data_IF_595185327693
#
_entry.id   IF_595185327693
#
_cell.length_a   1.000
_cell.length_b   1.000
_cell.length_c   1.000
_cell.angle_alpha   90.00
_cell.angle_beta   90.00
_cell.angle_gamma   90.00
#
_symmetry.space_group_name_H-M   'P 1'
#
loop_
_entity.id
_entity.type
_entity.pdbx_description
1 polymer ?
#
# COMPACT_ATOMS: atom_id res chain seq x y z
N UNK A 1 3.82 23.98 30.86
CA UNK A 1 3.89 22.62 30.25
C UNK A 1 3.50 21.95 29.17
N UNK A 2 3.94 22.12 28.20
CA UNK A 2 3.55 21.46 26.32
C UNK A 2 2.85 20.42 26.75
N UNK A 3 1.20 20.58 26.44
CA UNK A 3 0.52 19.06 26.06
C UNK A 3 1.64 18.03 25.49
N UNK A 4 2.23 16.97 25.23
CA UNK A 4 2.36 16.41 24.51
C UNK A 4 0.96 15.43 23.81
N UNK A 5 1.23 15.61 22.39
CA UNK A 5 0.87 15.22 21.85
C UNK A 5 0.25 13.66 21.92
N UNK A 6 -0.33 12.93 22.21
CA UNK A 6 -0.85 11.46 21.72
C UNK A 6 -0.58 10.90 20.49
N UNK A 7 -0.31 9.87 20.60
CA UNK A 7 0.41 8.96 19.60
C UNK A 7 -1.03 8.93 18.55
N UNK A 8 -0.83 8.45 17.47
CA UNK A 8 -2.05 8.27 16.51
C UNK A 8 -3.45 9.26 16.75
N UNK A 9 -2.80 10.75 17.04
CA UNK A 9 -4.20 11.31 16.81
C UNK A 9 -4.15 11.78 15.46
N UNK A 10 -5.93 12.30 15.16
CA UNK A 10 -5.93 12.68 13.51
C UNK A 10 -5.72 14.19 13.29
N UNK A 11 -4.94 14.34 12.81
CA UNK A 11 -4.74 15.92 12.26
C UNK A 11 -5.80 16.15 10.74
N UNK A 12 -6.74 17.63 11.55
CA UNK A 12 -7.56 18.04 10.53
C UNK A 12 -7.07 18.92 9.74
N UNK A 13 -7.16 18.78 8.24
CA UNK A 13 -6.70 18.94 7.15
C UNK A 13 -7.77 19.97 6.41
N UNK A 14 -7.42 21.20 6.12
CA UNK A 14 -7.87 22.25 4.68
C UNK A 14 -7.58 22.01 3.62
N UNK A 15 -8.37 22.05 2.61
CA UNK A 15 -8.59 21.93 1.18
C UNK A 15 -8.68 23.79 0.50
N UNK A 16 -8.22 23.53 -0.42
CA UNK A 16 -8.52 24.96 -1.35
C UNK A 16 -9.79 24.14 -2.35
N UNK A 17 -10.79 24.97 -2.50
CA UNK A 17 -12.22 24.94 -3.12
C UNK A 17 -11.61 23.22 -4.62
N UNK A 18 -10.53 24.10 -4.86
CA UNK A 18 -10.17 22.94 -6.39
C UNK A 18 -10.17 21.54 -5.75
N UNK A 19 -8.75 21.83 -4.38
CA UNK A 19 -8.25 20.26 -4.14
C UNK A 19 -9.45 19.43 -2.97
N UNK A 20 -10.90 20.07 -2.74
CA UNK A 20 -11.45 19.68 -1.95
C UNK A 20 -12.30 18.85 -3.10
N UNK A 21 -12.75 19.62 -4.05
CA UNK A 21 -13.32 18.85 -5.49
C UNK A 21 -12.84 17.53 -6.30
N UNK A 22 -11.84 18.04 -6.27
CA UNK A 22 -10.28 16.46 -6.09
C UNK A 22 -10.84 15.28 -5.57
N UNK A 23 -10.71 15.85 -4.67
CA UNK A 23 -11.07 14.77 -3.30
C UNK A 23 -12.24 14.06 -3.37
N UNK A 24 -13.63 14.52 -3.96
CA UNK A 24 -14.48 14.25 -3.99
C UNK A 24 -14.83 13.44 -5.26
N UNK A 25 -13.98 13.91 -6.01
CA UNK A 25 -13.56 13.26 -6.97
C UNK A 25 -12.98 11.96 -7.94
N UNK A 26 -11.92 11.59 -6.40
CA UNK A 26 -10.98 10.67 -7.22
C UNK A 26 -11.84 8.93 -6.69
N UNK A 27 -12.61 8.84 -6.13
CA UNK A 27 -12.96 7.81 -6.01
C UNK A 27 -12.69 6.73 -4.93
N UNK A 28 -12.75 5.09 -5.02
CA UNK A 28 -12.25 4.43 -4.60
C UNK A 28 -10.75 4.66 -4.85
N UNK A 29 -9.86 5.28 -3.81
CA UNK A 29 -8.58 5.20 -3.54
C UNK A 29 -7.98 3.79 -2.73
N UNK A 30 -6.64 3.78 -3.67
CA UNK A 30 -5.69 2.24 -3.46
C UNK A 30 -4.38 2.53 -2.77
N UNK A 31 -3.65 3.36 -2.90
CA UNK A 31 -2.65 3.65 -2.79
C UNK A 31 -2.71 5.72 -2.73
N UNK A 32 -1.65 5.80 -1.75
CA UNK A 32 -1.11 7.05 -1.38
C UNK A 32 0.18 7.19 -0.96
N UNK A 33 1.20 8.56 -1.40
CA UNK A 33 2.39 8.90 -1.35
C UNK A 33 2.91 9.81 -1.42
N UNK A 34 3.82 10.27 -0.65
CA UNK A 34 4.79 11.62 -0.55
C UNK A 34 5.59 11.48 -1.69
N UNK A 35 6.09 12.72 -2.18
CA UNK A 35 7.00 12.94 -2.73
C UNK A 35 8.18 12.75 -1.95
N UNK A 36 9.99 12.75 -2.73
CA UNK A 36 10.55 13.40 -1.59
C UNK A 36 10.89 14.17 -0.85
N UNK A 37 10.40 15.33 -1.69
CA UNK A 37 10.20 16.85 -0.71
C UNK A 37 9.20 16.90 0.15
N UNK A 38 8.63 15.91 0.67
CA UNK A 38 6.85 16.06 1.20
C UNK A 38 5.93 16.87 0.60
N UNK A 39 6.67 17.87 -0.42
CA UNK A 39 5.62 18.88 -0.76
C UNK A 39 4.72 18.57 -1.64
N UNK A 40 3.97 17.11 -2.05
CA UNK A 40 3.46 16.80 -2.99
C UNK A 40 2.36 15.23 -2.31
N UNK A 41 1.63 15.23 -2.79
CA UNK A 41 0.67 13.85 -2.21
C UNK A 41 0.29 13.10 -3.72
N UNK A 42 0.53 12.30 -3.86
CA UNK A 42 0.01 11.15 -4.72
C UNK A 42 -1.38 10.67 -4.43
N UNK A 43 -2.28 10.04 -5.08
CA UNK A 43 -3.38 9.31 -4.76
C UNK A 43 -3.91 8.39 -5.87
N UNK A 44 -3.68 7.40 -5.72
CA UNK A 44 -4.55 6.39 -6.98
C UNK A 44 -6.42 6.20 -6.73
N UNK A 45 -6.35 6.29 -8.00
CA UNK A 45 -7.87 6.09 -7.82
C UNK A 45 -8.46 5.19 -8.83
N UNK A 46 -8.71 3.89 -8.41
CA UNK A 46 -8.79 2.81 -9.19
C UNK A 46 -10.24 2.63 -10.00
N UNK A 47 -11.11 3.39 -9.40
CA UNK A 47 -12.55 2.68 -10.46
C UNK A 47 -12.32 3.96 -11.27
N UNK A 48 -11.73 5.25 -11.51
CA UNK A 48 -11.81 6.55 -12.17
C UNK A 48 -10.48 6.28 -12.86
N UNK A 49 -9.39 5.60 -12.81
CA UNK A 49 -8.59 4.90 -13.82
C UNK A 49 -7.67 6.61 -13.98
N UNK A 50 -7.72 7.02 -12.53
CA UNK A 50 -6.55 8.66 -12.50
C UNK A 50 -5.99 8.36 -11.50
N UNK A 51 -5.08 9.25 -11.59
CA UNK A 51 -4.31 9.94 -10.51
C UNK A 51 -4.20 11.54 -9.50
N UNK A 52 -4.23 11.33 -8.55
CA UNK A 52 -4.52 12.83 -8.23
C UNK A 52 -3.37 13.14 -7.33
N UNK A 53 -2.82 14.16 -7.59
CA UNK A 53 -1.36 14.46 -7.00
C UNK A 53 -1.83 16.22 -6.47
N UNK A 54 -1.59 16.12 -5.07
CA UNK A 54 -1.91 17.72 -4.53
C UNK A 54 -0.84 18.24 -3.96
N UNK A 55 -0.69 19.43 -4.10
CA UNK A 55 0.40 20.41 -3.16
C UNK A 55 -0.19 20.26 -1.67
N UNK A 56 0.59 20.35 -1.19
CA UNK A 56 1.00 19.81 0.17
C UNK A 56 1.61 20.83 0.95
N UNK A 57 0.99 21.45 2.15
CA UNK A 57 2.08 22.09 3.10
C UNK A 57 1.68 21.58 4.85
N UNK A 58 2.87 21.04 5.30
CA UNK A 58 3.04 20.69 6.77
C UNK A 58 3.44 21.56 7.71
N UNK A 59 2.38 22.47 8.38
CA UNK A 59 2.96 23.39 9.18
C UNK A 59 2.63 23.09 10.60
N UNK A 60 4.03 22.99 11.80
CA UNK A 60 3.97 23.12 12.69
C UNK A 60 3.87 24.26 13.37
N UNK A 61 2.69 24.29 14.60
CA UNK A 61 2.23 25.64 15.19
C UNK A 61 2.67 25.20 16.86
N UNK A 62 4.04 25.21 17.61
CA UNK A 62 4.10 24.99 19.12
C UNK A 62 4.10 23.36 18.68
N UNK A 63 2.61 22.93 19.58
CA UNK A 63 2.81 20.89 19.59
C UNK A 63 1.56 20.56 18.34
N UNK A 64 0.94 21.40 17.69
CA UNK A 64 -0.22 21.39 16.41
C UNK A 64 0.43 21.36 15.22
N UNK A 65 0.20 20.01 14.63
CA UNK A 65 0.34 19.89 13.29
C UNK A 65 -1.29 20.79 12.54
N UNK A 66 -0.57 21.22 11.13
CA UNK A 66 -1.93 21.41 10.36
C UNK A 66 -1.59 21.63 8.74
N UNK A 67 -2.25 20.60 8.05
CA UNK A 67 -2.13 20.04 7.14
C UNK A 67 -3.05 21.02 5.59
N UNK A 68 -2.00 21.39 4.70
CA UNK A 68 -3.00 22.44 4.12
C UNK A 68 -2.88 21.66 2.43
N UNK A 69 -3.75 21.37 1.84
CA UNK A 69 -4.19 21.03 0.49
C UNK A 69 -4.26 22.25 -0.46
N UNK A 70 -3.36 22.67 -1.13
CA UNK A 70 -3.39 24.07 -1.97
C UNK A 70 -3.66 24.20 -3.55
N UNK A 71 -3.34 23.01 -4.07
CA UNK A 71 -3.71 22.80 -5.67
C UNK A 71 -3.29 21.90 -5.78
N UNK A 72 -2.91 21.28 -7.35
CA UNK A 72 -2.72 19.95 -7.85
C UNK A 72 -2.90 19.71 -9.19
N UNK A 73 -2.86 18.46 -9.58
CA UNK A 73 -3.53 17.77 -11.24
C UNK A 73 -4.26 16.42 -10.66
N UNK A 74 -5.07 16.46 -11.74
CA UNK A 74 -5.42 14.92 -11.42
C UNK A 74 -4.73 14.58 -13.01
N UNK A 75 -4.36 13.70 -13.35
CA UNK A 75 -3.94 12.80 -14.00
C UNK A 75 -4.86 11.58 -14.78
N UNK A 76 -5.06 11.91 -15.93
CA UNK A 76 -5.75 10.96 -16.89
C UNK A 76 -5.12 9.81 -17.93
N UNK A 77 -5.35 9.22 -18.49
CA UNK A 77 -4.15 8.49 -19.53
C UNK A 77 -5.25 7.20 -19.95
N UNK A 78 -5.91 7.15 -21.54
CA UNK A 78 -6.37 6.14 -21.99
C UNK A 78 -5.49 4.44 -21.51
N UNK A 79 -4.73 4.64 -20.92
CA UNK A 79 -3.65 3.70 -20.94
C UNK A 79 -3.47 3.18 -18.91
N UNK A 80 -4.56 4.01 -18.45
CA UNK A 80 -4.49 3.36 -16.93
C UNK A 80 -5.50 2.71 -17.22
N UNK A 81 -5.11 1.64 -16.02
CA UNK A 81 -6.59 0.52 -15.96
C UNK A 81 -6.26 -0.04 -14.41
N UNK A 82 -7.20 0.23 -14.02
CA UNK A 82 -7.21 -0.46 -12.42
C UNK A 82 -5.55 0.13 -11.71
N UNK A 83 -5.94 1.45 -11.63
CA UNK A 83 -4.48 2.26 -10.46
C UNK A 83 -4.87 1.98 -9.19
N UNK A 84 -3.58 0.91 -8.71
CA UNK A 84 -3.78 0.01 -7.77
C UNK A 84 -2.28 0.95 -7.13
N UNK A 85 -0.98 1.06 -7.57
CA UNK A 85 0.13 1.36 -6.97
C UNK A 85 0.61 2.88 -7.51
N UNK A 86 0.95 3.43 -6.62
CA UNK A 86 1.48 4.67 -6.56
C UNK A 86 3.38 5.15 -6.15
N UNK A 87 4.26 5.57 -6.86
CA UNK A 87 5.31 6.00 -6.13
C UNK A 87 5.59 7.03 -7.12
N UNK A 88 7.03 7.85 -6.36
CA UNK A 88 7.49 8.90 -7.14
C UNK A 88 8.97 8.26 -6.82
N UNK A 89 9.41 8.84 -8.39
CA UNK A 89 10.38 8.60 -8.78
C UNK A 89 11.92 9.54 -8.62
N UNK A 90 10.98 11.02 -8.71
CA UNK A 90 11.44 11.98 -8.45
C UNK A 90 10.53 13.08 -8.17
N UNK A 91 10.45 14.79 -8.03
CA UNK A 91 9.86 15.61 -7.73
C UNK A 91 8.81 15.61 -8.47
N UNK A 92 8.90 15.11 -9.63
CA UNK A 92 8.33 15.71 -11.37
C UNK A 92 7.68 13.99 -12.06
N UNK A 93 8.04 13.38 -11.84
CA UNK A 93 7.94 11.92 -12.16
C UNK A 93 7.22 11.03 -11.49
N UNK A 94 5.89 10.09 -11.57
CA UNK A 94 5.40 9.18 -10.72
C UNK A 94 5.74 8.03 -11.67
N UNK A 95 5.63 6.77 -10.84
CA UNK A 95 5.67 5.38 -11.08
C UNK A 95 4.52 5.25 -10.95
N UNK A 96 3.48 4.10 -11.55
CA UNK A 96 2.23 3.36 -10.92
C UNK A 96 2.22 2.32 -11.69
N UNK A 97 1.69 1.21 -10.78
CA UNK A 97 1.21 -0.14 -10.83
C UNK A 97 -0.33 -0.23 -11.22
N UNK A 98 -0.71 -0.80 -12.21
CA UNK A 98 -1.80 -1.11 -12.90
C UNK A 98 -1.97 -2.16 -13.35
N UNK A 99 -3.60 -3.04 -12.30
CA UNK A 99 -3.81 -3.94 -12.54
C UNK A 99 -4.20 -4.48 -13.84
N UNK A 100 -4.56 -4.09 -15.15
CA UNK A 100 -4.48 -4.12 -16.19
C UNK A 100 -3.83 -3.87 -17.57
N UNK A 101 -3.20 -3.02 -17.02
CA UNK A 101 -2.24 -2.38 -18.31
C UNK A 101 -0.17 -2.11 -17.57
N UNK A 102 -0.28 -2.87 -16.81
CA UNK A 102 1.15 -3.20 -16.27
C UNK A 102 1.56 -1.67 -15.45
N UNK A 103 3.05 -1.41 -15.77
CA UNK A 103 3.94 -0.42 -15.21
C UNK A 103 3.83 0.91 -15.40
N UNK A 104 3.80 1.93 -15.52
CA UNK A 104 3.44 3.37 -16.44
C UNK A 104 4.30 4.35 -15.46
N UNK A 105 4.81 5.21 -16.13
CA UNK A 105 5.69 6.48 -15.90
C UNK A 105 4.87 7.81 -16.23
N UNK A 106 4.54 8.53 -15.75
CA UNK A 106 4.05 9.75 -16.15
C UNK A 106 4.63 11.08 -15.57
N UNK A 107 4.98 12.24 -16.22
CA UNK A 107 5.46 13.64 -15.84
C UNK A 107 4.51 14.28 -15.39
N UNK A 108 4.65 15.02 -13.94
CA UNK A 108 3.88 16.07 -13.30
C UNK A 108 4.34 17.44 -13.85
N UNK A 109 2.99 18.08 -14.12
CA UNK A 109 3.56 19.76 -13.89
C UNK A 109 3.93 20.18 -12.89
N UNK A 110 4.53 21.42 -12.91
CA UNK A 110 4.46 22.43 -12.39
C UNK A 110 3.59 22.44 -11.02
N UNK A 111 3.48 22.91 -9.82
CA UNK A 111 2.17 22.98 -8.74
C UNK A 111 2.03 24.42 -9.55
N UNK A 112 0.38 24.67 -9.21
CA UNK A 112 -0.23 25.03 -9.28
C UNK A 112 -1.46 25.20 -8.50
N UNK A 113 -2.12 26.41 -8.17
CA UNK A 113 -3.02 27.03 -7.38
C UNK A 113 -4.48 26.20 -8.00
N UNK A 114 -4.57 25.83 -9.07
CA UNK A 114 -5.62 25.10 -9.56
C UNK A 114 -5.45 23.79 -9.60
N UNK A 115 -6.41 23.18 -9.80
CA UNK A 115 -6.78 21.36 -9.98
C UNK A 115 -6.72 21.21 -11.12
N UNK A 116 -6.29 21.29 -12.26
CA UNK A 116 -6.63 20.78 -14.17
C UNK A 116 -6.56 19.16 -13.78
N UNK A 117 -7.17 18.62 -15.00
CA UNK A 117 -7.29 17.87 -15.20
C UNK A 117 -6.34 17.22 -16.46
N UNK A 118 -5.53 17.31 -16.63
CA UNK A 118 -4.51 16.64 -17.46
C UNK A 118 -4.55 15.15 -18.02
N UNK A 119 -5.01 15.21 -19.21
CA UNK A 119 -5.09 13.76 -19.87
C UNK A 119 -3.63 13.38 -21.07
N UNK A 120 -3.22 13.00 -20.94
CA UNK A 120 -1.63 12.59 -21.81
C UNK A 120 -1.93 11.10 -21.21
N UNK A 121 -0.73 10.58 -21.96
CA UNK A 121 0.42 9.20 -22.46
C UNK A 121 1.12 9.22 -21.37
N UNK A 122 1.92 8.06 -21.05
CA UNK A 122 2.46 7.65 -20.08
C UNK A 122 3.97 8.26 -20.99
N UNK A 123 5.12 8.43 -20.42
CA UNK A 123 6.65 8.70 -20.38
C UNK A 123 7.34 7.35 -20.63
N UNK A 124 6.60 6.62 -20.18
CA UNK A 124 6.85 4.84 -20.46
C UNK A 124 6.01 3.83 -20.02
N UNK A 125 6.04 2.57 -20.50
CA UNK A 125 5.45 1.17 -19.95
C UNK A 125 6.44 0.61 -19.60
N UNK A 126 6.78 0.03 -18.87
CA UNK A 126 7.88 -0.81 -18.40
C UNK A 126 8.19 -2.33 -19.17
N UNK A 127 6.94 -2.60 -19.41
CA UNK A 127 6.53 -3.61 -19.93
C UNK A 127 6.82 -3.50 -21.64
N UNK A 128 6.41 -2.46 -22.38
CA UNK A 128 6.77 -2.04 -23.42
C UNK A 128 8.39 -1.97 -23.70
N UNK A 129 8.88 -1.58 -22.48
CA UNK A 129 10.56 -1.58 -22.25
C UNK A 129 11.13 -3.00 -22.22
N UNK A 130 10.58 -4.14 -22.31
CA UNK A 130 10.92 -5.17 -22.20
C UNK A 130 11.14 -5.86 -20.62
N UNK A 131 10.74 -5.15 -19.52
CA UNK A 131 10.39 -5.73 -18.56
C UNK A 131 9.43 -6.86 -18.27
N UNK A 132 10.00 -7.81 -18.35
CA UNK A 132 9.08 -9.12 -18.14
C UNK A 132 8.53 -9.05 -16.41
N UNK A 133 7.89 -10.53 -16.26
CA UNK A 133 7.58 -10.85 -14.79
C UNK A 133 6.52 -9.79 -14.51
N UNK A 134 6.07 -8.73 -15.01
CA UNK A 134 4.98 -8.09 -14.81
C UNK A 134 3.55 -8.50 -15.11
N UNK A 135 2.93 -9.03 -13.71
CA UNK A 135 1.22 -9.79 -14.01
C UNK A 135 0.20 -9.75 -12.61
N UNK A 136 -0.48 -8.37 -12.83
CA UNK A 136 -1.57 -7.72 -12.07
C UNK A 136 -0.81 -6.86 -11.35
N UNK A 137 0.04 -5.98 -11.74
CA UNK A 137 0.93 -5.35 -10.60
C UNK A 137 -0.17 -4.21 -9.85
N UNK A 138 -0.15 -4.44 -8.68
CA UNK A 138 -1.18 -4.25 -7.23
C UNK A 138 -0.26 -3.30 -6.36
N UNK A 139 1.51 -3.06 -6.32
CA UNK A 139 1.76 -2.38 -5.53
C UNK A 139 3.27 -2.17 -6.06
N UNK A 140 3.80 -0.43 -6.18
CA UNK A 140 5.09 -0.35 -6.25
C UNK A 140 5.86 0.72 -5.02
N UNK A 141 7.28 0.80 -4.63
CA UNK A 141 7.84 1.52 -4.43
C UNK A 141 9.52 1.84 -4.83
N UNK A 142 9.63 2.89 -4.68
CA UNK A 142 11.21 3.24 -5.23
C UNK A 142 12.12 3.66 -4.44
N UNK A 143 13.57 3.39 -4.54
CA UNK A 143 14.63 3.48 -3.72
C UNK A 143 15.37 3.90 -4.47
N UNK A 144 16.06 5.01 -4.56
CA UNK A 144 16.72 6.02 -4.94
C UNK A 144 18.28 5.52 -5.01
N UNK A 145 18.83 4.90 -5.66
CA UNK A 145 20.84 4.31 -5.58
C UNK A 145 21.64 5.52 -6.17
N UNK A 146 22.76 4.99 -5.59
CA UNK A 146 23.70 6.13 -6.06
C UNK A 146 23.84 6.17 -7.71
N UNK A 147 24.44 7.38 -7.88
CA UNK A 147 24.78 7.10 -9.50
C UNK A 147 23.66 7.13 -10.43
N UNK A 148 22.23 8.16 -9.89
CA UNK A 148 21.39 8.09 -11.21
C UNK A 148 20.88 6.86 -11.02
N UNK A 149 20.83 5.76 -10.23
CA UNK A 149 20.07 4.41 -10.56
C UNK A 149 18.80 5.04 -9.47
N UNK A 150 17.54 3.55 -9.77
CA UNK A 150 16.77 3.82 -8.84
C UNK A 150 16.43 2.14 -9.19
N UNK A 151 16.00 1.96 -7.43
CA UNK A 151 15.53 0.51 -7.49
C UNK A 151 14.17 0.32 -7.56
N UNK A 152 13.24 -0.12 -8.09
CA UNK A 152 11.84 -0.11 -7.96
C UNK A 152 11.47 -1.55 -7.85
N UNK A 153 10.65 -1.76 -6.59
CA UNK A 153 9.90 -3.53 -6.31
C UNK A 153 8.13 -3.55 -6.51
N UNK A 154 7.79 -4.12 -7.10
CA UNK A 154 6.21 -4.53 -7.65
C UNK A 154 5.96 -5.58 -7.75
N UNK A 155 4.70 -5.38 -6.48
CA UNK A 155 3.95 -6.84 -6.17
C UNK A 155 3.59 -6.88 -7.63
N UNK A 156 2.84 -8.02 -7.71
CA UNK A 156 2.23 -8.92 -9.09
C UNK A 156 1.76 -9.89 -8.35
N UNK A 157 0.27 -9.42 -8.29
CA UNK A 157 -0.89 -10.03 -7.40
C UNK A 157 -1.43 -11.48 -7.85
N UNK A 158 -1.15 -11.18 -9.42
CA UNK A 158 -1.68 -12.60 -10.13
C UNK A 158 -0.84 -13.63 -10.62
N UNK A 159 0.71 -13.25 -10.32
CA UNK A 159 1.40 -14.68 -10.59
C UNK A 159 2.12 -14.48 -9.06
N UNK A 160 1.71 -13.97 -8.09
CA UNK A 160 2.26 -14.14 -6.32
C UNK A 160 3.73 -14.18 -6.66
N UNK A 161 4.23 -12.64 -6.74
CA UNK A 161 6.04 -12.72 -7.23
C UNK A 161 6.09 -10.82 -6.14
N UNK A 162 7.40 -10.82 -6.35
CA UNK A 162 7.95 -9.08 -6.30
C UNK A 162 8.53 -9.27 -7.25
N UNK A 163 9.03 -8.44 -8.17
CA UNK A 163 9.57 -8.23 -9.19
C UNK A 163 10.36 -6.84 -8.72
N UNK A 164 11.79 -6.70 -8.91
CA UNK A 164 12.91 -5.87 -9.23
C UNK A 164 13.42 -5.58 -10.12
N UNK A 165 13.03 -4.06 -10.44
CA UNK A 165 13.68 -3.21 -11.35
C UNK A 165 14.68 -2.35 -11.41
N UNK A 166 15.80 -2.20 -12.15
CA UNK A 166 16.90 -0.73 -11.76
C UNK A 166 16.36 0.10 -13.20
N UNK A 167 16.02 1.08 -13.07
CA UNK A 167 16.16 2.42 -13.88
C UNK A 167 17.00 3.34 -13.45
N UNK A 168 17.74 3.82 -14.66
CA UNK A 168 18.10 4.76 -15.13
C UNK A 168 17.85 6.19 -14.92
N UNK A 169 18.02 6.85 -14.38
CA UNK A 169 17.32 8.41 -14.10
C UNK A 169 17.57 9.34 -15.07
N UNK A 170 19.12 9.31 -15.13
CA UNK A 170 19.70 10.00 -16.74
C UNK A 170 19.51 9.52 -18.08
N UNK A 171 18.52 8.50 -18.54
CA UNK A 171 18.33 8.54 -19.08
C UNK A 171 16.86 7.94 -19.41
N UNK A 172 16.35 8.99 -18.66
CA UNK A 172 14.65 8.94 -18.78
C UNK A 172 13.90 7.80 -18.05
N UNK A 173 14.47 7.32 -16.82
CA UNK A 173 14.40 6.36 -16.36
C UNK A 173 14.16 5.14 -16.95
N UNK A 174 15.18 5.09 -17.91
CA UNK A 174 15.13 3.62 -18.90
C UNK A 174 15.48 2.20 -18.18
N UNK A 175 14.31 1.44 -18.20
CA UNK A 175 14.77 -0.48 -17.22
C UNK A 175 16.41 -0.42 -17.99
N UNK A 176 17.33 -1.00 -17.02
CA UNK A 176 18.26 -1.34 -17.10
C UNK A 176 18.66 -3.10 -17.04
N UNK A 177 18.04 -3.33 -15.95
CA UNK A 177 18.06 -4.68 -15.24
C UNK A 177 16.62 -5.19 -14.74
N UNK A 178 15.76 -6.12 -14.92
CA UNK A 178 14.69 -6.87 -13.98
C UNK A 178 15.11 -7.66 -13.59
N UNK A 179 14.04 -8.39 -12.61
CA UNK A 179 14.62 -10.05 -12.08
C UNK A 179 13.00 -10.18 -10.84
N UNK A 180 12.69 -11.24 -10.98
CA UNK A 180 12.04 -11.69 -9.50
C UNK A 180 13.15 -11.56 -8.50
N UNK A 181 12.63 -10.36 -6.91
CA UNK A 181 13.27 -10.40 -5.91
C UNK A 181 13.09 -11.80 -5.24
N UNK A 182 11.27 -12.00 -4.66
CA UNK A 182 10.94 -12.98 -4.39
C UNK A 182 9.50 -13.14 -4.84
N UNK A 183 9.40 -14.86 -4.45
CA UNK A 183 8.07 -15.59 -5.00
C UNK A 183 8.00 -16.98 -3.87
N UNK A 184 8.54 -17.39 -2.92
CA UNK A 184 8.22 -18.72 -2.01
C UNK A 184 7.50 -18.08 -1.36
N UNK A 185 7.41 -17.34 -0.34
CA UNK A 185 6.33 -16.36 0.53
C UNK A 185 5.10 -15.77 0.28
N UNK A 186 4.95 -15.42 -0.98
CA UNK A 186 4.19 -14.63 -1.74
C UNK A 186 3.10 -15.16 -2.02
N UNK A 187 1.76 -14.73 -1.21
CA UNK A 187 0.69 -15.16 -1.87
C UNK A 187 -0.33 -14.02 -1.76
N UNK A 188 -0.90 -13.00 -2.62
CA UNK A 188 -1.62 -12.06 -2.97
C UNK A 188 -1.03 -10.80 -1.96
N UNK A 189 0.27 -10.36 -3.03
CA UNK A 189 1.00 -9.37 -1.89
C UNK A 189 0.62 -7.64 -2.76
N UNK A 190 -0.02 -7.19 -1.02
CA UNK A 190 -0.77 -6.15 -1.97
C UNK A 190 0.23 -4.64 -1.55
N UNK A 191 1.47 -4.89 -0.98
CA UNK A 191 2.24 -3.88 -0.47
C UNK A 191 3.23 -4.21 0.21
N UNK A 192 4.02 -2.86 -0.54
CA UNK A 192 6.21 -3.01 -0.64
C UNK A 192 6.34 -2.11 0.10
N UNK A 193 7.73 -1.89 1.28
CA UNK A 193 8.35 -0.79 1.84
C UNK A 193 9.72 -1.17 1.45
N UNK A 194 10.11 -0.34 1.63
CA UNK A 194 11.78 -0.63 2.63
C UNK A 194 11.95 -0.24 3.95
N UNK A 195 12.84 -0.76 4.79
CA UNK A 195 13.06 -0.22 5.88
C UNK A 195 13.78 1.55 5.69
N UNK A 196 13.64 2.09 6.63
CA UNK A 196 14.25 3.69 6.25
C UNK A 196 16.05 3.32 6.21
N UNK A 197 16.73 2.36 6.93
CA UNK A 197 18.02 2.09 6.75
C UNK A 197 18.24 0.95 5.92
N UNK A 198 17.49 0.62 4.88
CA UNK A 198 17.30 -0.20 3.30
C UNK A 198 17.91 -1.48 4.06
N UNK A 199 18.31 -1.97 4.95
CA UNK A 199 18.77 -3.79 5.38
C UNK A 199 17.54 -4.37 4.88
N UNK A 200 15.91 -4.23 5.26
CA UNK A 200 15.04 -5.07 4.93
C UNK A 200 14.01 -4.37 3.68
N UNK A 201 13.06 -5.35 3.24
CA UNK A 201 12.04 -5.18 2.51
C UNK A 201 10.98 -6.01 3.33
N UNK A 202 10.22 -5.22 3.22
CA UNK A 202 8.95 -5.41 3.61
C UNK A 202 7.54 -5.65 2.79
N UNK A 203 6.67 -6.77 2.95
CA UNK A 203 5.95 -7.43 1.96
C UNK A 203 4.52 -7.91 2.40
N UNK A 204 3.18 -6.93 2.22
CA UNK A 204 2.08 -7.40 3.12
C UNK A 204 1.86 -8.66 1.67
N UNK A 205 1.43 -9.64 2.53
CA UNK A 205 0.58 -10.76 2.16
C UNK A 205 -0.60 -10.97 2.96
N UNK A 206 -1.50 -10.43 1.82
CA UNK A 206 -3.17 -10.76 2.07
C UNK A 206 -4.01 -12.11 2.59
N UNK A 207 -2.97 -13.06 1.43
CA UNK A 207 -3.65 -14.80 1.92
C UNK A 207 -3.14 -14.91 2.69
N UNK A 208 -1.96 -14.62 3.35
CA UNK A 208 -1.50 -15.21 5.10
C UNK A 208 -2.04 -14.20 6.32
N UNK A 209 -2.50 -13.00 6.26
CA UNK A 209 -2.60 -11.78 7.09
C UNK A 209 -1.64 -11.62 7.78
N UNK A 210 -0.32 -11.60 7.13
CA UNK A 210 0.99 -11.35 7.29
C UNK A 210 1.60 -10.39 6.61
N UNK A 211 2.96 -9.73 6.94
CA UNK A 211 3.72 -8.69 6.10
C UNK A 211 4.90 -9.50 6.69
N UNK A 212 6.21 -9.76 5.72
CA UNK A 212 7.03 -10.44 5.55
C UNK A 212 7.92 -9.92 5.16
N UNK A 213 9.02 -9.59 6.38
CA UNK A 213 10.16 -8.93 6.13
C UNK A 213 11.78 -9.96 5.41
N UNK A 214 12.13 -9.56 4.37
CA UNK A 214 13.19 -10.03 3.81
C UNK A 214 13.96 -9.28 3.52
N UNK A 215 15.56 -9.89 3.62
CA UNK A 215 16.93 -8.97 3.91
C UNK A 215 16.87 -8.52 2.12
N UNK A 216 16.98 -6.87 2.15
CA UNK A 216 17.84 -6.23 0.81
C UNK A 216 19.19 -6.87 0.26
N UNK A 217 19.03 -7.56 0.01
CA UNK A 217 20.73 -8.32 -0.75
C UNK A 217 20.20 -8.81 -1.98
N UNK A 218 20.84 -8.16 -2.80
CA UNK A 218 21.05 -8.47 -4.17
C UNK A 218 21.79 -9.63 -4.15
N UNK A 219 22.23 -10.93 -3.60
CA UNK A 219 22.55 -11.75 -3.61
C UNK A 219 21.46 -12.79 -3.29
N UNK A 220 20.54 -12.47 -2.71
CA UNK A 220 19.45 -13.39 -1.94
C UNK A 220 18.73 -13.93 -2.75
N UNK A 221 18.21 -15.61 -2.63
CA UNK A 221 17.59 -16.15 -3.38
C UNK A 221 16.01 -15.67 -3.44
N UNK A 222 15.57 -15.73 -4.89
CA UNK A 222 13.95 -15.62 -4.83
C UNK A 222 12.90 -16.26 -3.91
N UNK A 223 13.27 -17.71 -3.46
CA UNK A 223 13.06 -18.47 -2.30
C UNK A 223 13.68 -18.21 -0.79
N UNK A 224 14.57 -17.14 -1.08
CA UNK A 224 14.67 -16.69 0.49
C UNK A 224 13.64 -16.69 1.56
N UNK A 225 14.49 -17.34 2.52
CA UNK A 225 13.40 -16.99 3.97
C UNK A 225 13.15 -16.00 4.53
N UNK A 226 12.19 -15.46 4.81
CA UNK A 226 11.77 -14.03 5.75
C UNK A 226 12.27 -14.00 7.03
N UNK A 227 13.03 -12.81 7.66
CA UNK A 227 13.52 -12.84 8.50
C UNK A 227 13.16 -12.28 9.98
N UNK A 228 11.54 -11.77 9.03
CA UNK A 228 11.26 -11.47 10.28
C UNK A 228 9.32 -11.08 9.91
N UNK A 229 8.42 -11.30 10.73
CA UNK A 229 7.15 -11.45 10.52
C UNK A 229 6.90 -11.06 11.23
N UNK A 230 5.63 -10.39 10.61
CA UNK A 230 4.06 -9.01 11.35
C UNK A 230 3.41 -9.97 11.24
N UNK A 231 2.29 -10.13 12.67
CA UNK A 231 1.03 -10.63 12.43
C UNK A 231 -0.24 -10.11 13.03
N UNK A 232 -1.06 -10.35 12.93
CA UNK A 232 -2.11 -10.07 13.80
C UNK A 232 -2.78 -8.99 12.76
N UNK A 233 -2.88 -8.98 11.28
CA UNK A 233 -3.89 -8.09 10.77
C UNK A 233 -4.27 -9.09 9.60
N UNK A 234 -5.76 -8.21 9.95
CA UNK A 234 -6.96 -9.27 8.82
C UNK A 234 -6.63 -9.40 7.40
N UNK A 235 -6.13 -8.17 7.05
CA UNK A 235 -6.22 -7.76 5.33
C UNK A 235 -5.03 -6.94 5.30
N UNK A 236 -3.59 -7.53 5.54
CA UNK A 236 -2.53 -6.30 5.18
C UNK A 236 -2.61 -5.64 3.87
N UNK A 237 -2.40 -4.89 3.45
CA UNK A 237 -2.71 -3.99 2.32
C UNK A 237 -1.50 -2.81 2.39
N UNK A 238 -1.12 -1.42 2.00
CA UNK A 238 -0.11 -0.58 2.11
C UNK A 238 0.77 -0.64 3.32
N UNK A 239 1.75 -0.51 3.49
CA UNK A 239 2.99 -0.41 4.89
C UNK A 239 3.82 0.53 4.65
N UNK A 240 4.27 1.02 5.72
CA UNK A 240 5.35 2.23 5.76
C UNK A 240 6.28 1.59 7.23
N UNK A 241 7.19 3.05 7.49
CA UNK A 241 7.75 2.95 8.55
C UNK A 241 8.03 4.12 9.11
N UNK A 242 8.28 4.43 10.72
CA UNK A 242 8.61 5.65 11.05
C UNK A 242 10.25 6.28 10.48
N UNK A 243 10.45 7.51 10.57
CA UNK A 243 11.86 8.08 10.40
C UNK A 243 13.16 7.89 10.67
N UNK A 244 13.12 6.80 11.92
CA UNK A 244 14.26 6.31 12.54
C UNK A 244 13.72 4.44 12.22
N UNK A 245 13.05 3.71 11.30
CA UNK A 245 12.24 2.28 11.17
C UNK A 245 12.43 1.59 12.74
N UNK A 246 12.04 2.67 13.63
CA UNK A 246 11.72 2.11 15.38
C UNK A 246 10.01 1.33 15.17
N UNK A 247 9.28 1.89 14.19
CA UNK A 247 7.91 2.01 14.08
C UNK A 247 7.60 1.16 12.68
N UNK A 248 6.74 0.20 12.70
CA UNK A 248 6.18 -0.16 11.03
C UNK A 248 4.54 -0.14 11.46
N UNK A 249 3.88 0.80 10.71
CA UNK A 249 2.56 0.84 10.49
C UNK A 249 2.12 0.00 9.19
N UNK A 250 1.03 -0.88 9.12
CA UNK A 250 0.58 -1.38 8.11
C UNK A 250 -1.16 -1.55 8.27
N UNK A 251 -1.48 -0.69 7.12
CA UNK A 251 -3.05 -0.66 6.75
C UNK A 251 -3.11 -1.97 6.50
N UNK A 252 -4.58 -2.20 7.85
CA UNK A 252 -5.45 -3.50 7.97
C UNK A 252 -6.80 -3.52 6.96
N UNK A 253 -7.12 -3.67 5.60
CA UNK A 253 -8.17 -3.26 5.10
C UNK A 253 -8.86 -4.19 5.55
N UNK A 254 -9.00 -5.14 6.16
CA UNK A 254 -10.14 -5.96 6.90
C UNK A 254 -10.64 -5.76 8.55
N UNK A 255 -9.89 -4.55 8.66
CA UNK A 255 -10.29 -3.30 9.83
C UNK A 255 -10.17 -2.43 10.24
N UNK A 256 -11.02 -1.49 10.69
CA UNK A 256 -10.85 0.04 10.41
C UNK A 256 -9.55 0.56 11.03
N UNK A 257 -8.40 0.13 11.13
CA UNK A 257 -7.43 0.33 11.99
C UNK A 257 -6.02 0.66 10.56
N UNK A 258 -5.22 1.38 10.99
CA UNK A 258 -3.42 1.27 11.17
C UNK A 258 -2.98 0.06 12.37
N UNK A 259 -2.19 -1.06 11.43
CA UNK A 259 -2.18 -1.88 12.73
C UNK A 259 -0.19 -1.09 12.77
N UNK A 260 0.13 -1.14 14.51
CA UNK A 260 1.76 -0.35 14.97
C UNK A 260 2.18 -1.67 15.13
N UNK A 261 3.63 -2.28 14.93
CA UNK A 261 4.55 -2.81 14.99
C UNK A 261 5.63 -1.76 15.79
N UNK A 262 6.37 -2.43 16.97
CA UNK A 262 7.41 -1.61 17.24
C UNK A 262 8.82 -2.62 17.15
N UNK A 263 10.19 -2.02 16.51
CA UNK A 263 11.36 -2.83 16.61
C UNK A 263 11.91 -3.18 17.79
N UNK A 264 12.05 -4.65 18.25
CA UNK A 264 12.89 -4.32 19.32
C UNK A 264 14.45 -4.36 19.15
N UNK A 265 14.87 -4.01 20.25
CA UNK A 265 16.37 -4.17 20.16
C UNK A 265 17.35 -4.70 19.35
N UNK A 266 16.70 -6.15 19.06
CA UNK A 266 18.05 -6.87 18.55
C UNK A 266 17.43 -7.01 16.84
N UNK A 267 16.73 -5.86 16.51
CA UNK A 267 16.08 -6.05 15.16
C UNK A 267 14.72 -6.35 14.93
N UNK A 268 14.43 -6.34 13.34
CA UNK A 268 12.99 -7.08 12.96
C UNK A 268 12.94 -8.53 13.06
N UNK A 269 13.88 -9.29 13.39
CA UNK A 269 14.03 -10.75 13.34
C UNK A 269 13.44 -11.57 14.30
N UNK A 270 12.15 -12.23 13.63
CA UNK A 270 11.46 -13.29 14.44
C UNK A 270 9.59 -12.95 14.11
N UNK A 271 8.91 -13.05 14.87
CA UNK A 271 7.69 -13.12 14.90
C UNK A 271 6.98 -11.69 15.88
N UNK A 272 6.37 -10.71 15.67
CA UNK A 272 6.04 -9.62 16.26
C UNK A 272 4.54 -9.40 15.86
N UNK A 273 4.27 -8.68 17.15
CA UNK A 273 2.64 -8.45 17.06
C UNK A 273 2.18 -7.12 17.30
N UNK A 274 1.18 -6.55 16.97
CA UNK A 274 1.00 -4.67 17.05
C UNK A 274 1.18 -4.70 18.79
N UNK A 275 1.43 -3.29 18.52
CA UNK A 275 2.01 -2.53 20.16
C UNK A 275 0.88 -1.71 20.61
N UNK A 276 0.03 -1.40 19.15
CA UNK A 276 -0.93 -0.39 19.05
C UNK A 276 -1.44 -0.41 17.79
N UNK A 277 -2.95 0.40 17.45
CA UNK A 277 -3.75 0.84 16.85
C UNK A 277 -4.16 1.94 16.49
N UNK A 278 -4.08 2.71 15.19
CA UNK A 278 -4.75 3.82 14.83
C UNK A 278 -6.01 3.21 14.48
N UNK A 279 -6.93 3.76 14.94
CA UNK A 279 -8.52 4.05 14.70
C UNK A 279 -8.47 5.10 13.16
N UNK A 280 -8.37 4.42 12.08
CA UNK A 280 -8.62 5.32 10.87
C UNK A 280 -10.67 5.60 10.61
N UNK A 281 -10.87 5.34 10.97
CA UNK A 281 -12.68 5.86 10.53
C UNK A 281 -13.71 4.77 11.38
N UNK A 282 -14.77 5.51 11.74
CA UNK A 282 -15.79 4.55 12.11
C UNK A 282 -16.16 3.37 11.80
N UNK A 283 -17.11 2.88 12.30
CA UNK A 283 -17.78 1.13 11.75
C UNK A 283 -18.93 1.62 10.52
N UNK A 284 -19.53 2.11 10.77
CA UNK A 284 -20.51 2.95 9.39
C UNK A 284 -19.48 3.10 8.31
N UNK A 285 -18.38 4.12 8.09
CA UNK A 285 -17.74 4.12 6.90
C UNK A 285 -16.74 2.99 6.85
N UNK A 286 -16.47 1.93 7.99
CA UNK A 286 -15.76 0.82 7.39
C UNK A 286 -17.05 0.33 6.46
N UNK A 287 -18.06 -0.30 7.51
CA UNK A 287 -19.07 -1.29 6.46
C UNK A 287 -19.64 -0.96 5.41
N UNK A 288 -19.56 0.69 5.14
CA UNK A 288 -19.66 1.19 3.87
C UNK A 288 -18.28 1.03 2.63
N UNK A 289 -17.37 0.85 2.92
CA UNK A 289 -16.47 0.53 2.20
C UNK A 289 -16.25 -0.95 2.20
N UNK A 290 -16.86 -2.13 3.06
CA UNK A 290 -16.86 -3.48 2.65
C UNK A 290 -17.66 -3.69 0.91
N UNK A 291 -17.24 -3.13 0.12
CA UNK A 291 -17.88 -3.81 -1.17
C UNK A 291 -17.30 -5.33 -1.65
N UNK A 292 -16.21 -4.94 -0.91
CA UNK A 292 -15.22 -6.52 -1.25
C UNK A 292 -15.63 -7.29 0.26
N UNK A 293 -15.86 -8.16 0.57
CA UNK A 293 -16.39 -9.03 1.86
C UNK A 293 -15.16 -8.94 2.66
N UNK A 294 -13.58 -8.62 2.23
CA UNK A 294 -12.60 -8.97 2.87
C UNK A 294 -12.17 -7.52 3.14
N UNK A 295 -12.29 -6.25 2.86
CA UNK A 295 -12.01 -5.20 2.81
C UNK A 295 -12.87 -4.04 2.98
N UNK A 296 -13.08 -3.16 3.71
CA UNK A 296 -13.25 -2.42 3.97
C UNK A 296 -12.61 -0.94 4.83
N UNK A 297 -11.47 -1.42 5.21
CA UNK A 297 -10.72 0.05 5.97
C UNK A 297 -9.75 0.26 5.00
N UNK A 298 -8.45 0.71 5.98
CA UNK A 298 -7.52 1.41 5.27
C UNK A 298 -7.02 0.82 4.04
N UNK A 299 -6.45 1.37 3.26
CA UNK A 299 -5.67 0.40 1.92
C UNK A 299 -4.17 1.12 1.46
N UNK A 300 -3.78 2.03 1.02
CA UNK A 300 -2.86 2.98 0.94
C UNK A 300 -2.32 3.73 2.40
N UNK A 301 -1.15 3.99 2.44
CA UNK A 301 -0.41 4.16 3.53
C UNK A 301 0.45 4.91 3.37
N UNK A 302 1.42 6.17 3.53
CA UNK A 302 2.55 6.71 3.43
C UNK A 302 2.97 7.86 4.80
N UNK A 303 4.33 7.81 5.00
CA UNK A 303 4.76 8.39 6.58
C UNK A 303 5.59 9.00 6.24
N UNK A 304 4.95 10.60 6.52
CA UNK A 304 6.46 11.70 5.67
C UNK A 304 7.16 11.78 7.11
N UNK A 305 8.49 11.06 7.08
CA UNK A 305 9.56 10.81 8.30
C UNK A 305 9.42 11.93 8.80
N UNK A 306 10.02 13.39 8.40
CA UNK A 306 10.44 14.45 9.20
C UNK A 306 9.48 15.10 9.67
N UNK A 307 8.25 15.41 8.96
CA UNK A 307 7.05 15.96 9.92
C UNK A 307 6.35 15.03 11.18
N UNK A 308 6.77 13.55 10.89
CA UNK A 308 6.17 12.58 11.94
C UNK A 308 4.32 12.38 11.74
N UNK A 309 4.08 12.49 9.86
CA UNK A 309 2.61 12.36 9.79
C UNK A 309 2.36 11.13 9.05
N UNK A 310 1.43 11.11 9.29
CA UNK A 310 1.13 9.55 8.74
C UNK A 310 -0.17 9.51 7.83
N UNK A 311 0.02 8.87 6.93
CA UNK A 311 -1.45 9.31 5.26
C UNK A 311 -1.64 8.00 5.36
N UNK A 312 -3.30 8.36 5.12
CA UNK A 312 -4.14 6.82 4.88
C UNK A 312 -4.86 7.35 3.94
N UNK A 313 -5.10 6.16 3.02
CA UNK A 313 -6.32 5.67 2.19
C UNK A 313 -7.11 4.91 2.32
N UNK A 314 -8.33 5.38 2.32
CA UNK A 314 -9.82 3.98 1.82
C UNK A 314 -10.80 4.69 1.30
N UNK A 315 -11.57 3.62 1.01
CA UNK A 315 -12.77 3.97 -0.46
C UNK A 315 -13.46 4.85 0.17
N UNK A 316 -14.51 5.31 0.95
CA UNK A 316 -15.61 6.06 1.45
C UNK A 316 -14.28 7.14 2.29
N UNK A 317 -13.29 7.50 2.75
CA UNK A 317 -12.27 8.15 3.28
C UNK A 317 -11.09 8.14 2.63
N UNK A 318 -11.45 9.38 1.38
CA UNK A 318 -10.49 9.00 0.59
C UNK A 318 -8.43 9.92 1.06
N UNK A 319 -8.96 10.83 1.93
CA UNK A 319 -7.48 10.65 3.04
C UNK A 319 -7.87 11.22 4.62
N UNK A 320 -6.81 10.66 5.02
CA UNK A 320 -6.70 10.85 6.55
C UNK A 320 -5.52 10.88 6.89
N UNK A 321 -5.43 11.59 7.98
CA UNK A 321 -4.23 12.11 8.81
C UNK A 321 -3.84 12.23 10.07
N UNK A 322 -2.66 11.43 10.72
CA UNK A 322 -2.41 10.98 11.80
C UNK A 322 -0.87 11.51 12.57
N UNK A 323 -0.81 12.13 13.52
CA UNK A 323 0.39 12.43 14.32
C UNK A 323 1.15 10.32 15.03
N UNK A 324 2.14 11.09 13.91
CA UNK A 324 3.05 9.70 14.72
C UNK A 324 4.77 10.12 15.07
N UNK A 325 4.75 11.15 15.29
CA UNK A 325 5.65 11.92 15.83
C UNK A 325 6.13 12.01 17.27
N UNK A 326 5.44 10.95 18.03
CA UNK A 326 6.10 10.32 19.63
C UNK A 326 5.80 8.85 19.53
N UNK A 327 6.35 8.42 20.08
CA UNK A 327 6.35 6.69 20.57
C UNK A 327 5.10 6.57 21.00
N UNK A 328 3.98 5.00 20.99
CA UNK A 328 3.09 4.78 21.57
C UNK A 328 3.44 4.79 23.20
N UNK A 329 2.98 4.80 24.11
CA UNK A 329 3.17 4.93 25.59
C UNK A 329 3.34 3.49 25.48
N UNK A 330 4.42 3.44 26.27
CA UNK A 330 4.70 1.56 26.67
C UNK A 330 4.32 1.03 27.76
N UNK A 331 2.87 2.08 28.19
CA UNK A 331 2.74 1.67 29.63
C UNK A 331 0.86 0.98 28.82
N UNK A 332 0.57 1.34 28.02
CA UNK A 332 -0.63 1.29 27.49
C UNK A 332 -1.10 -0.09 26.85
N UNK A 333 -0.22 -1.37 27.76
CA UNK A 333 -0.84 -2.70 28.13
C UNK A 333 -2.30 -3.06 28.39
N UNK A 334 -3.32 -1.40 28.46
CA UNK A 334 -4.25 -1.61 28.67
C UNK A 334 -5.09 -0.90 27.56
N UNK A 335 -4.61 -1.52 26.42
CA UNK A 335 -5.49 -1.24 25.18
C UNK A 335 -7.02 -1.91 25.10
N UNK A 336 -7.48 -2.13 26.58
CA UNK A 336 -9.00 -2.27 26.54
C UNK A 336 -10.02 -1.58 26.34
N UNK A 337 -9.17 0.00 26.31
CA UNK A 337 -10.28 1.16 25.94
C UNK A 337 -10.77 1.29 24.70
N UNK A 338 -10.13 0.72 23.66
CA UNK A 338 -10.59 1.08 22.27
C UNK A 338 -11.27 0.58 21.48
N UNK A 339 -11.29 -1.08 21.34
CA UNK A 339 -12.35 -2.27 21.22
C UNK A 339 -13.94 -1.59 21.38
N UNK A 340 -14.61 -0.74 20.20
CA UNK A 340 -15.89 -0.98 20.78
C UNK A 340 -16.16 -2.79 21.01
N UNK A 341 -17.20 -3.00 22.16
CA UNK A 341 -17.57 -3.98 22.01
C UNK A 341 -18.14 -4.65 20.56
N UNK A 342 -17.53 -5.22 19.86
CA UNK A 342 -18.25 -6.47 19.04
C UNK A 342 -18.69 -7.49 19.92
N UNK A 343 -20.17 -6.90 19.72
CA UNK A 343 -21.24 -7.83 20.68
C UNK A 343 -20.88 -9.48 19.88
N UNK A 344 -20.29 -10.36 20.67
CA UNK A 344 -20.05 -11.62 20.23
C UNK A 344 -18.24 -12.10 19.67
N UNK A 345 -17.17 -12.15 20.95
CA UNK A 345 -16.07 -12.78 20.80
C UNK A 345 -15.07 -11.83 20.73
N UNK A 346 -14.59 -11.26 22.42
CA UNK A 346 -13.67 -10.95 22.62
C UNK A 346 -12.22 -12.66 22.29
N UNK A 347 -11.85 -12.03 21.33
CA UNK A 347 -10.70 -13.53 20.97
C UNK A 347 -9.59 -12.54 21.44
N UNK A 348 -9.24 -13.27 22.50
CA UNK A 348 -8.03 -13.21 23.58
C UNK A 348 -6.98 -14.28 22.65
N UNK A 349 -6.29 -13.92 21.87
CA UNK A 349 -5.47 -14.54 20.67
C UNK A 349 -4.16 -15.48 22.16
N UNK A 350 -4.38 -16.12 22.81
CA UNK A 350 -3.39 -16.91 23.97
C UNK A 350 -3.73 -18.33 24.07
N UNK A 351 -5.30 -19.08 23.36
CA UNK A 351 -5.11 -20.17 23.24
C UNK A 351 -4.78 -20.88 21.54
N UNK A 352 -4.08 -22.06 21.41
CA UNK A 352 -3.83 -22.36 20.07
C UNK A 352 -5.17 -23.09 19.50
N UNK A 353 -6.21 -23.20 19.85
CA UNK A 353 -7.24 -22.90 19.06
C UNK A 353 -8.04 -22.09 18.79
N UNK A 354 -7.76 -20.73 18.92
CA UNK A 354 -7.81 -19.52 18.51
C UNK A 354 -7.45 -19.47 17.64
N UNK A 355 -5.54 -19.32 17.70
CA UNK A 355 -4.97 -18.91 16.18
C UNK A 355 -5.21 -19.88 14.90
N UNK A 356 -5.83 -21.41 15.13
CA UNK A 356 -6.19 -22.48 14.31
C UNK A 356 -7.55 -21.91 13.26
N UNK A 357 -8.43 -21.14 14.49
CA UNK A 357 -9.75 -20.68 14.40
C UNK A 357 -9.42 -19.18 13.42
N UNK A 358 -8.58 -18.45 13.91
CA UNK A 358 -8.02 -17.76 12.65
C UNK A 358 -7.76 -17.94 12.04
N UNK A 359 -6.46 -18.76 11.44
CA UNK A 359 -6.26 -19.03 10.46
C UNK A 359 -7.11 -19.77 9.16
N UNK A 360 -8.30 -20.55 9.81
CA UNK A 360 -9.02 -21.18 9.27
C UNK A 360 -10.15 -20.41 8.41
N UNK A 361 -10.23 -19.09 9.24
CA UNK A 361 -10.81 -17.95 8.69
C UNK A 361 -10.43 -17.68 8.38
N UNK A 362 -9.40 -16.78 7.74
CA UNK A 362 -8.20 -15.92 6.83
C UNK A 362 -8.05 -16.99 5.86
N UNK A 363 -7.98 -18.03 5.57
CA UNK A 363 -7.91 -19.26 4.37
C UNK A 363 -9.33 -19.08 3.89
N UNK A 364 -10.54 -19.06 4.86
CA UNK A 364 -11.65 -19.34 3.76
C UNK A 364 -12.08 -17.74 3.40
N UNK A 365 -11.89 -17.08 3.69
CA UNK A 365 -11.86 -15.52 3.79
C UNK A 365 -10.60 -15.20 2.23
N UNK A 366 -9.58 -15.40 2.49
CA UNK A 366 -8.79 -15.63 0.95
C UNK A 366 -9.30 -16.57 0.20
N UNK A 367 -9.91 -17.99 0.24
CA UNK A 367 -10.45 -19.06 -0.74
C UNK A 367 -11.85 -17.86 -1.56
N UNK A 368 -12.49 -17.10 -0.79
CA UNK A 368 -13.43 -17.01 -0.88
C UNK A 368 -13.32 -15.52 -1.91
N UNK A 369 -12.46 -14.77 -1.89
CA UNK A 369 -11.87 -13.81 -2.64
C UNK A 369 -11.33 -14.39 -3.65
N UNK A 370 -10.11 -15.69 -3.93
CA UNK A 370 -9.96 -15.86 -5.24
C UNK A 370 -11.31 -16.64 -5.99
N UNK A 371 -12.24 -17.41 -5.30
CA UNK A 371 -13.26 -17.70 -5.82
C UNK A 371 -14.14 -16.55 -6.67
N UNK A 372 -14.61 -15.49 -6.43
CA UNK A 372 -14.95 -13.82 -6.39
C UNK A 372 -14.14 -13.17 -8.02
N UNK A 373 -12.87 -13.84 -8.06
CA UNK A 373 -11.89 -13.29 -9.04
C UNK A 373 -11.62 -14.26 -9.99
N UNK A 374 -12.21 -15.71 -9.95
CA UNK A 374 -12.30 -16.68 -10.83
C UNK A 374 -13.67 -16.51 -11.56
N UNK A 375 -14.51 -16.07 -10.44
CA UNK A 375 -16.10 -16.30 -11.13
C UNK A 375 -16.10 -14.57 -12.05
N UNK A 376 -15.25 -13.47 -11.14
CA UNK A 376 -15.32 -12.33 -12.37
C UNK A 376 -14.65 -12.48 -13.76
N UNK A 377 -13.30 -13.51 -13.41
CA UNK A 377 -12.71 -13.71 -14.68
C UNK A 377 -13.54 -14.54 -15.86
N UNK A 378 -14.08 -15.75 -15.35
CA UNK A 378 -15.19 -16.56 -16.04
C UNK A 378 -15.75 -15.91 -17.18
N UNK A 379 -16.84 -14.46 -16.04
CA UNK A 379 -17.73 -14.10 -17.10
C UNK A 379 -17.35 -13.19 -17.97
N UNK A 380 -15.61 -12.64 -18.15
CA UNK A 380 -15.08 -12.25 -19.23
C UNK A 380 -15.64 -12.97 -20.82
N UNK A 381 -15.51 -12.11 -21.83
CA UNK A 381 -15.54 -12.54 -22.96
C UNK A 381 -14.71 -13.94 -23.48
N UNK A 382 -13.38 -13.21 -23.11
CA UNK A 382 -12.11 -13.79 -23.16
C UNK A 382 -11.89 -15.10 -22.95
N UNK A 383 -12.73 -15.61 -21.69
CA UNK A 383 -12.85 -16.36 -21.22
C UNK A 383 -13.78 -17.59 -21.30
N UNK A 384 -14.44 -17.28 -22.16
CA UNK A 384 -16.36 -18.14 -22.55
C UNK A 384 -15.12 -18.41 -23.61
N UNK A 385 -14.65 -17.60 -24.74
CA UNK A 385 -13.71 -17.99 -26.08
C UNK A 385 -12.87 -19.28 -25.77
N UNK A 386 -11.77 -19.13 -24.63
CA UNK A 386 -10.58 -20.00 -24.85
C UNK A 386 -10.90 -21.41 -23.61
N UNK A 387 -12.10 -21.44 -23.06
CA UNK A 387 -12.71 -22.51 -22.55
C UNK A 387 -12.45 -23.95 -23.01
N UNK A 388 -12.97 -24.03 -23.80
CA UNK A 388 -12.72 -25.72 -25.26
C UNK A 388 -11.14 -25.64 -24.77
N UNK A 389 -10.28 -24.67 -25.00
CA UNK A 389 -8.73 -25.14 -25.04
C UNK A 389 -8.30 -25.44 -23.64
N UNK A 390 -8.71 -24.54 -22.75
CA UNK A 390 -8.43 -25.36 -21.44
C UNK A 390 -8.70 -26.47 -20.81
N UNK A 391 -10.30 -27.37 -21.23
CA UNK A 391 -10.32 -28.38 -20.96
C UNK A 391 -9.64 -29.23 -21.72
N UNK A 392 -9.36 -29.06 -22.55
CA UNK A 392 -8.52 -29.87 -23.93
C UNK A 392 -6.82 -29.94 -23.07
N UNK A 393 -6.51 -28.84 -22.40
CA UNK A 393 -5.09 -28.98 -21.80
C UNK A 393 -5.46 -29.76 -20.42
N UNK A 394 -6.57 -29.23 -19.48
CA UNK A 394 -6.85 -30.27 -18.33
C UNK A 394 -6.71 -31.73 -18.52
N UNK A 395 -7.33 -32.23 -19.60
CA UNK A 395 -7.53 -33.73 -19.86
C UNK A 395 -5.80 -34.66 -20.40
N UNK A 396 -5.22 -33.49 -21.33
CA UNK A 396 -3.71 -33.37 -21.36
C UNK A 396 -2.80 -33.80 -20.20
N UNK A 397 -3.46 -33.00 -19.36
CA UNK A 397 -2.63 -33.24 -17.88
C UNK A 397 -3.15 -33.93 -16.79
N UNK A 398 -4.10 -34.95 -17.17
CA UNK A 398 -4.28 -36.00 -16.61
C UNK A 398 -4.14 -37.80 -17.31
N UNK A 399 -3.82 -37.39 -18.12
CA UNK A 399 -3.44 -38.84 -19.39
C UNK A 399 -1.65 -38.58 -18.95
#
# INVERSE_FOLDING_TARGET
>A
MSARIPFGDTINFEASASAAAAIANIGRTEDVRFSPSGKRLAVAGYIKNQIAVFDIEINQVGCRRTIRLTGGVTIQSPELDKVHGVDFLDEDTLITANRGSGVLLFRIPPATSEFPMLVTRPERNLAADGVRDLDGPGSVTVESIKDNFCSVLICNNYSNTVSQVTLDAGSHHRPVTSGIFQKKWIDVPDGVSYTLDRQLIAVSIAGSGSVFLFPNDPASSPDADPVGILRQIFYPHGLGFSGDSSLAFVADAGAPFVRVFSRPQHGWSGVHSPVASIRVMDQEIFQRGAVHPSEGGPKGLDVHAAAGVLVVSCEFLPLAFFDVSTQPDSGASNARSVMPAATEGNIELTDPATEVRYELRMRAIARTAVESEVNTLKRRRSWRFTAPLRAVNQFLRRL
#
